data_IF_357588437943
#
_entry.id   IF_357588437943
#
_cell.length_a   1.000
_cell.length_b   1.000
_cell.length_c   1.000
_cell.angle_alpha   90.00
_cell.angle_beta   90.00
_cell.angle_gamma   90.00
#
_symmetry.space_group_name_H-M   'P 1'
#
loop_
_entity.id
_entity.type
_entity.pdbx_description
1 polymer ?
#
# COMPACT_ATOMS: atom_id res chain seq x y z
N UNK A 1 1.13 -12.16 8.01
CA UNK A 1 1.58 -12.16 6.69
C UNK A 1 2.65 -11.00 6.17
N UNK A 2 3.72 -11.41 5.29
CA UNK A 2 4.65 -10.89 5.01
C UNK A 2 4.29 -9.91 3.29
N UNK A 3 4.59 -8.47 3.60
CA UNK A 3 4.62 -7.86 2.62
C UNK A 3 5.87 -7.11 2.42
N UNK A 4 6.01 -7.03 0.70
CA UNK A 4 6.86 -5.96 0.47
C UNK A 4 6.28 -4.64 -0.32
N UNK A 5 6.25 -3.60 0.59
CA UNK A 5 6.35 -2.37 0.49
C UNK A 5 7.25 -1.37 0.09
N UNK A 6 7.34 -0.95 -1.26
CA UNK A 6 8.39 -0.15 -1.93
C UNK A 6 9.90 -0.89 -2.03
N UNK A 7 9.63 -2.29 -1.82
CA UNK A 7 11.20 -2.98 -1.98
C UNK A 7 11.21 -2.90 -0.26
N UNK A 8 10.23 -2.86 0.59
CA UNK A 8 10.89 -3.23 2.25
C UNK A 8 9.49 -4.08 2.32
N UNK A 9 10.65 -5.19 3.31
CA UNK A 9 9.32 -6.31 3.91
C UNK A 9 8.67 -5.14 5.10
N UNK A 10 7.76 -5.55 5.24
CA UNK A 10 6.49 -5.47 6.46
C UNK A 10 5.79 -6.61 6.55
N UNK A 11 5.64 -6.78 8.35
CA UNK A 11 5.11 -7.87 8.40
C UNK A 11 3.94 -7.37 9.37
N UNK A 12 2.43 -7.61 9.19
CA UNK A 12 1.29 -7.70 9.80
C UNK A 12 0.66 -8.99 10.25
N UNK A 13 -0.26 -8.78 10.99
CA UNK A 13 -0.45 -10.24 12.18
C UNK A 13 -1.88 -10.86 11.50
N UNK A 14 -2.52 -9.64 10.91
CA UNK A 14 -3.74 -10.69 10.11
C UNK A 14 -4.25 -10.06 8.63
N UNK A 15 -4.84 -10.76 8.03
CA UNK A 15 -4.98 -9.58 6.48
C UNK A 15 -5.69 -8.25 6.80
N UNK A 16 -5.03 -7.44 5.94
CA UNK A 16 -5.82 -5.67 6.36
C UNK A 16 -6.20 -5.57 4.86
N UNK A 17 -6.50 -4.68 4.80
CA UNK A 17 -6.85 -3.54 3.39
C UNK A 17 -5.91 -2.81 2.94
N UNK A 18 -5.65 -2.18 1.92
CA UNK A 18 -4.68 -1.21 1.30
C UNK A 18 -4.10 -0.03 2.17
N UNK A 19 -5.55 0.64 2.35
CA UNK A 19 -5.83 1.96 3.21
C UNK A 19 -5.53 1.21 5.16
N UNK A 20 -5.60 0.61 5.98
CA UNK A 20 -5.19 0.22 6.69
C UNK A 20 -3.78 0.07 6.79
N UNK A 21 -3.25 -0.38 5.78
CA UNK A 21 -1.80 -0.40 5.78
C UNK A 21 -1.01 1.01 5.37
N UNK A 22 -1.75 2.11 4.67
CA UNK A 22 -1.03 3.04 4.55
C UNK A 22 -1.33 4.35 5.55
N UNK A 23 -2.41 3.75 6.75
CA UNK A 23 -2.56 4.50 7.98
C UNK A 23 -1.97 3.98 9.36
N UNK A 24 -1.26 2.79 8.57
CA UNK A 24 -0.08 2.08 9.98
C UNK A 24 1.23 2.64 9.88
N UNK A 25 1.52 2.99 8.20
CA UNK A 25 2.64 3.89 7.84
C UNK A 25 2.85 5.24 7.56
N UNK A 26 1.25 6.08 8.33
CA UNK A 26 1.23 7.18 8.39
C UNK A 26 1.44 7.75 7.01
N UNK A 27 1.50 7.56 6.22
CA UNK A 27 1.70 8.12 4.61
C UNK A 27 0.32 8.25 3.61
N UNK A 28 -0.85 7.70 4.54
CA UNK A 28 -2.27 7.63 3.77
C UNK A 28 -2.40 9.41 2.70
N UNK A 29 -1.91 10.20 3.76
CA UNK A 29 -1.93 11.48 2.98
C UNK A 29 -1.45 12.41 1.82
N UNK A 30 -0.09 11.24 1.94
CA UNK A 30 1.17 11.31 0.67
C UNK A 30 0.93 11.04 -0.08
N UNK A 31 0.34 9.62 -0.16
CA UNK A 31 0.15 8.88 -1.89
C UNK A 31 -0.95 9.11 -2.83
N UNK A 32 -0.51 9.42 -3.87
CA UNK A 32 -0.99 9.56 -4.72
C UNK A 32 -1.40 8.41 -6.02
N UNK A 33 -0.86 7.23 -5.91
CA UNK A 33 -1.54 6.02 -6.54
C UNK A 33 -0.79 4.65 -5.71
N UNK A 34 -1.55 3.91 -5.48
CA UNK A 34 -0.97 2.54 -5.14
C UNK A 34 -1.27 1.12 -6.46
N UNK A 35 -0.42 0.34 -6.41
CA UNK A 35 -0.66 -0.76 -7.23
C UNK A 35 -0.15 -2.18 -6.11
N UNK A 36 -1.05 -3.20 -6.35
CA UNK A 36 -0.61 -4.14 -5.66
C UNK A 36 -0.37 -5.48 -7.04
N UNK A 37 0.77 -5.83 -6.68
CA UNK A 37 1.24 -6.34 -7.75
C UNK A 37 1.02 -6.45 -9.54
N UNK A 38 1.63 -4.94 -9.20
CA UNK A 38 1.79 -4.04 -10.48
C UNK A 38 0.31 -4.13 -11.27
N UNK A 39 -0.66 -3.89 -10.44
CA UNK A 39 -2.35 -3.45 -10.90
C UNK A 39 -2.31 -2.60 -10.22
N UNK A 40 -2.86 -1.29 -10.83
CA UNK A 40 -3.18 -0.25 -10.09
C UNK A 40 -4.83 -0.38 -9.10
N UNK A 41 -4.80 -0.37 -7.89
CA UNK A 41 -5.78 -0.27 -6.61
C UNK A 41 -6.49 1.37 -7.11
N UNK A 42 -7.69 1.56 -7.63
CA UNK A 42 -8.05 3.25 -7.52
C UNK A 42 -8.36 3.17 -5.82
N UNK A 43 -8.20 4.60 -5.74
CA UNK A 43 -8.33 5.36 -4.64
C UNK A 43 -9.74 4.87 -3.45
N UNK A 44 -10.86 5.03 -4.11
CA UNK A 44 -12.32 4.51 -4.13
C UNK A 44 -12.22 2.48 -3.53
N UNK A 45 -11.30 2.33 -3.97
CA UNK A 45 -10.90 0.55 -3.41
C UNK A 45 -10.13 0.41 -2.44
N UNK A 46 -9.31 1.67 -2.17
CA UNK A 46 -8.60 1.32 -1.10
C UNK A 46 -8.61 0.90 0.41
N UNK A 47 -10.16 1.20 0.44
CA UNK A 47 -10.79 0.56 2.07
C UNK A 47 -11.20 -0.74 2.26
N UNK A 48 -11.34 -1.21 0.65
CA UNK A 48 -11.96 -2.75 0.44
C UNK A 48 -10.94 -3.79 -0.37
N UNK A 49 -9.98 -3.47 -0.50
CA UNK A 49 -8.83 -4.14 -1.41
C UNK A 49 -7.74 -4.65 -0.04
N UNK A 50 -8.50 -6.21 0.07
CA UNK A 50 -7.61 -6.48 1.08
C UNK A 50 -6.42 -7.27 0.72
N UNK A 51 -4.96 -7.50 1.22
CA UNK A 51 -3.80 -7.36 0.72
C UNK A 51 -3.72 -8.97 1.48
N UNK A 52 -2.69 -9.80 0.49
CA UNK A 52 -2.87 -11.12 0.60
C UNK A 52 -1.05 -11.03 1.17
N UNK A 53 -0.65 -12.44 1.53
CA UNK A 53 0.70 -12.94 2.01
C UNK A 53 1.51 -12.72 0.57
N UNK A 54 2.70 -12.30 0.67
CA UNK A 54 3.52 -11.88 -0.44
C UNK A 54 3.36 -11.08 -1.65
N UNK A 55 2.65 -9.86 -1.55
CA UNK A 55 1.99 -9.24 -1.99
C UNK A 55 2.52 -8.13 -2.20
N UNK A 56 3.13 -7.82 -3.83
CA UNK A 56 4.32 -6.70 -3.55
C UNK A 56 3.50 -4.99 -3.69
N UNK A 57 3.39 -4.26 -2.90
CA UNK A 57 2.88 -3.22 -3.26
C UNK A 57 3.94 -1.78 -3.22
N UNK A 58 2.78 -1.08 -4.56
CA UNK A 58 4.05 0.41 -4.49
C UNK A 58 3.20 1.24 -4.94
N UNK A 59 3.67 2.08 -3.63
CA UNK A 59 3.13 3.20 -3.50
C UNK A 59 4.08 4.75 -3.86
N UNK A 60 3.51 5.26 -4.64
CA UNK A 60 3.95 6.94 -5.61
C UNK A 60 3.20 7.93 -4.79
N UNK A 61 4.42 9.04 -3.99
CA UNK A 61 4.16 9.84 -3.22
C UNK A 61 4.53 10.99 -3.84
N UNK A 62 3.94 12.18 -3.85
CA UNK A 62 4.44 13.42 -4.40
C UNK A 62 5.82 13.94 -4.18
N UNK A 63 6.71 13.28 -4.91
CA UNK A 63 8.16 13.61 -5.13
C UNK A 63 8.02 15.42 -5.52
N UNK A 64 7.73 16.58 -4.61
CA UNK A 64 8.04 17.87 -5.13
C UNK A 64 9.25 18.17 -6.42
N UNK A 65 8.69 18.12 -7.47
CA UNK A 65 9.76 18.34 -8.47
C UNK A 65 9.61 20.21 -7.71
N UNK A 66 11.25 20.35 -7.90
CA UNK A 66 12.12 21.85 -7.64
C UNK A 66 11.29 22.94 -8.62
#
# INVERSE_FOLDING_TARGET
MKLIVNGEDKVYQEEITLLEMMNDLGIVDKVMAAAVNMNIVKQESWNEHLLNDGDKIELLDFVGGG
#
